data_IF_611636607940
#
_entry.id   IF_611636607940
#
_cell.length_a   1.000
_cell.length_b   1.000
_cell.length_c   1.000
_cell.angle_alpha   90.00
_cell.angle_beta   90.00
_cell.angle_gamma   90.00
#
_symmetry.space_group_name_H-M   'P 1'
#
loop_
_entity.id
_entity.type
_entity.pdbx_description
1 polymer ?
#
# COMPACT_ATOMS: atom_id res chain seq x y z
N UNK A 1 -1.92 -30.30 -2.90
CA UNK A 1 -0.43 -30.01 -2.93
C UNK A 1 0.41 -29.36 -2.29
N UNK A 2 1.82 -29.43 -2.02
CA UNK A 2 2.55 -28.39 -1.19
C UNK A 2 4.17 -28.65 -2.02
N UNK A 3 4.09 -27.24 -2.20
CA UNK A 3 5.93 -26.75 -2.45
C UNK A 3 6.85 -27.13 -1.66
N UNK A 4 7.65 -27.61 -2.00
CA UNK A 4 8.78 -27.99 -1.07
C UNK A 4 9.97 -26.60 -0.55
N UNK A 5 10.12 -26.05 -1.61
CA UNK A 5 10.88 -24.99 -1.12
C UNK A 5 10.30 -23.69 -0.66
N UNK A 6 8.92 -23.20 -1.03
CA UNK A 6 8.80 -21.84 -0.79
C UNK A 6 7.23 -22.64 0.50
N UNK A 7 7.11 -23.65 0.58
CA UNK A 7 6.16 -24.12 1.50
C UNK A 7 4.64 -24.07 1.23
N UNK A 8 4.38 -23.37 0.29
CA UNK A 8 3.19 -22.94 -0.27
C UNK A 8 2.04 -24.44 -0.70
N UNK A 9 1.15 -24.27 -0.05
CA UNK A 9 0.07 -24.88 0.43
C UNK A 9 -1.64 -25.05 -0.48
N UNK A 10 -1.28 -25.90 -1.62
CA UNK A 10 -2.60 -25.60 -2.27
C UNK A 10 -3.90 -26.50 -2.33
N UNK A 11 -4.57 -26.49 -1.57
CA UNK A 11 -5.99 -27.17 -1.41
C UNK A 11 -6.76 -26.60 -2.54
N UNK A 12 -7.44 -28.07 -2.67
CA UNK A 12 -9.00 -28.09 -3.45
C UNK A 12 -9.79 -29.09 -3.04
N UNK A 13 -11.07 -28.70 -3.15
CA UNK A 13 -12.20 -29.55 -2.19
C UNK A 13 -12.72 -29.69 -3.77
N UNK A 14 -12.85 -31.47 -2.93
CA UNK A 14 -13.16 -32.44 -4.21
C UNK A 14 -14.25 -33.41 -3.69
N UNK A 15 -15.32 -33.68 -4.57
CA UNK A 15 -16.26 -35.01 -4.53
C UNK A 15 -15.81 -36.10 -4.53
N UNK A 16 -15.05 -36.28 -5.33
CA UNK A 16 -14.28 -37.75 -6.03
C UNK A 16 -12.97 -37.79 -5.84
N UNK A 17 -12.59 -39.32 -5.23
CA UNK A 17 -10.82 -39.37 -5.39
C UNK A 17 -10.46 -40.20 -6.44
N UNK A 18 -11.56 -40.11 -7.32
CA UNK A 18 -10.50 -40.82 -8.69
C UNK A 18 -9.18 -39.74 -9.38
N UNK A 19 -9.36 -40.89 -9.67
CA UNK A 19 -7.57 -40.18 -11.14
C UNK A 19 -7.99 -38.79 -11.79
N UNK A 20 -8.87 -38.97 -12.38
CA UNK A 20 -9.31 -38.05 -13.65
C UNK A 20 -9.79 -36.77 -12.58
N UNK A 21 -10.53 -36.42 -11.53
CA UNK A 21 -10.68 -35.56 -10.70
C UNK A 21 -9.76 -34.99 -10.22
N UNK A 22 -8.09 -35.82 -10.06
CA UNK A 22 -7.08 -35.77 -9.17
C UNK A 22 -6.14 -34.68 -10.47
N UNK A 23 -6.48 -35.10 -11.30
CA UNK A 23 -5.44 -34.69 -13.13
C UNK A 23 -5.86 -33.41 -12.89
N UNK A 24 -7.53 -33.03 -13.13
CA UNK A 24 -8.64 -31.73 -13.03
C UNK A 24 -7.75 -30.66 -12.15
N UNK A 25 -7.58 -31.29 -11.12
CA UNK A 25 -7.35 -30.19 -9.95
C UNK A 25 -5.20 -30.03 -9.79
N UNK A 26 -4.73 -30.68 -10.49
CA UNK A 26 -3.43 -30.97 -11.25
C UNK A 26 -3.22 -29.77 -11.96
N UNK A 27 -4.33 -29.54 -13.03
CA UNK A 27 -4.10 -28.90 -14.81
C UNK A 27 -4.51 -27.01 -13.39
N UNK A 28 -5.53 -27.13 -12.97
CA UNK A 28 -6.24 -25.54 -12.33
C UNK A 28 -4.57 -25.46 -11.44
N UNK A 29 -3.93 -26.08 -10.75
CA UNK A 29 -2.45 -25.54 -9.96
C UNK A 29 -1.77 -25.15 -11.19
N UNK A 30 -0.92 -25.76 -12.33
CA UNK A 30 -0.43 -25.66 -12.74
C UNK A 30 -0.72 -24.55 -13.69
N UNK A 31 -1.97 -24.04 -14.37
CA UNK A 31 -2.32 -22.90 -15.22
C UNK A 31 -1.99 -22.23 -13.69
N UNK A 32 -1.98 -22.28 -12.97
CA UNK A 32 -1.55 -20.62 -12.01
C UNK A 32 -0.01 -20.46 -11.86
N UNK A 33 0.78 -21.80 -11.35
CA UNK A 33 2.46 -21.26 -11.01
C UNK A 33 2.93 -22.23 -12.50
N UNK A 34 2.16 -22.64 -13.32
CA UNK A 34 3.41 -23.01 -14.23
C UNK A 34 3.65 -25.04 -13.89
N UNK A 35 4.35 -26.24 -14.72
CA UNK A 35 4.61 -27.15 -14.59
C UNK A 35 6.11 -27.01 -13.79
N UNK A 36 5.94 -28.35 -12.83
CA UNK A 36 6.87 -28.37 -11.64
C UNK A 36 7.50 -29.15 -12.47
N UNK A 37 9.27 -29.34 -11.75
CA UNK A 37 10.01 -30.47 -12.61
C UNK A 37 10.04 -32.04 -11.93
N UNK A 38 9.80 -31.43 -10.76
CA UNK A 38 9.26 -33.43 -9.93
C UNK A 38 7.88 -33.46 -9.06
N UNK A 39 7.58 -33.87 -9.04
CA UNK A 39 6.12 -34.77 -8.32
C UNK A 39 6.24 -35.66 -7.47
N UNK A 40 6.15 -35.87 -5.89
CA UNK A 40 6.11 -37.04 -5.43
C UNK A 40 5.25 -37.06 -4.67
N UNK A 41 4.49 -38.63 -5.37
CA UNK A 41 3.17 -38.97 -4.37
C UNK A 41 3.22 -40.61 -4.51
N UNK A 42 1.96 -40.69 -3.61
CA UNK A 42 1.81 -42.53 -3.64
C UNK A 42 1.15 -42.94 -4.67
N UNK A 43 0.63 -42.27 -5.11
CA UNK A 43 -0.75 -42.80 -6.34
C UNK A 43 0.04 -43.07 -7.97
N UNK A 44 0.11 -43.90 -8.36
CA UNK A 44 0.20 -44.55 -9.75
C UNK A 44 -0.54 -43.78 -11.13
N UNK A 45 -1.71 -43.54 -10.50
CA UNK A 45 -3.04 -43.71 -11.17
C UNK A 45 -2.91 -42.27 -11.78
N UNK A 46 -1.88 -41.36 -12.08
CA UNK A 46 -2.06 -39.96 -12.78
C UNK A 46 -0.42 -39.79 -13.35
N UNK A 47 0.21 -41.09 -13.65
CA UNK A 47 1.69 -41.36 -14.07
C UNK A 47 1.84 -40.70 -15.03
N UNK A 48 1.21 -41.37 -16.04
CA UNK A 48 0.72 -41.19 -17.99
C UNK A 48 0.82 -39.68 -18.07
N UNK A 49 -0.19 -38.79 -17.01
CA UNK A 49 -0.21 -37.24 -17.36
C UNK A 49 0.88 -36.59 -16.96
N UNK A 50 1.47 -36.93 -15.99
CA UNK A 50 2.52 -36.31 -15.88
C UNK A 50 3.94 -36.69 -16.21
N UNK A 51 4.22 -37.59 -17.05
CA UNK A 51 5.26 -38.25 -17.80
C UNK A 51 4.86 -37.75 -19.25
N UNK A 52 3.94 -37.34 -19.79
CA UNK A 52 3.45 -36.60 -21.16
C UNK A 52 3.52 -34.84 -20.65
N UNK A 53 3.39 -34.47 -19.70
CA UNK A 53 4.36 -33.09 -19.47
C UNK A 53 5.39 -32.75 -19.47
N UNK A 54 6.04 -34.07 -19.47
CA UNK A 54 7.66 -34.36 -18.96
C UNK A 54 7.88 -33.98 -17.57
N UNK A 55 6.93 -33.95 -16.47
CA UNK A 55 7.54 -34.40 -15.18
C UNK A 55 7.62 -35.21 -15.01
N UNK A 56 9.16 -35.40 -13.51
CA UNK A 56 9.52 -36.35 -13.10
C UNK A 56 8.41 -36.74 -12.11
N UNK A 57 7.84 -37.68 -11.83
CA UNK A 57 7.17 -38.95 -11.06
C UNK A 57 7.73 -39.63 -10.21
N UNK A 58 7.87 -39.13 -9.14
CA UNK A 58 8.63 -40.09 -8.07
C UNK A 58 7.65 -40.76 -7.41
N UNK A 59 7.34 -42.11 -7.46
CA UNK A 59 6.45 -42.77 -6.16
C UNK A 59 7.34 -43.12 -4.89
N UNK A 60 6.77 -42.43 -3.58
CA UNK A 60 7.78 -42.43 -2.44
C UNK A 60 7.30 -44.15 -2.13
N UNK A 61 8.40 -44.73 -1.96
CA UNK A 61 8.76 -45.94 -1.08
C UNK A 61 8.41 -45.65 0.14
N UNK A 62 7.40 -46.38 0.73
CA UNK A 62 7.56 -46.23 2.67
C UNK A 62 8.99 -46.19 2.82
N UNK A 63 8.93 -45.18 3.66
CA UNK A 63 10.56 -44.43 3.86
C UNK A 63 11.43 -43.20 3.34
N UNK A 64 10.38 -42.41 2.59
CA UNK A 64 10.72 -41.06 2.41
C UNK A 64 10.54 -40.10 3.56
N UNK A 65 10.61 -39.89 4.38
CA UNK A 65 9.77 -39.24 6.13
C UNK A 65 10.18 -37.65 5.46
N UNK A 66 11.40 -37.00 4.70
CA UNK A 66 11.29 -35.66 4.22
C UNK A 66 10.37 -35.21 3.51
N UNK A 67 10.20 -35.81 2.43
CA UNK A 67 9.20 -35.30 1.74
C UNK A 67 7.52 -35.60 2.17
N UNK A 68 7.37 -36.95 2.57
CA UNK A 68 5.90 -37.24 3.14
C UNK A 68 5.82 -36.01 4.20
N UNK A 69 6.48 -35.93 5.05
CA UNK A 69 6.46 -35.42 6.29
C UNK A 69 6.53 -33.19 6.22
N UNK A 70 6.84 -33.43 4.67
CA UNK A 70 6.31 -31.56 4.50
C UNK A 70 4.81 -31.56 3.81
N UNK A 71 4.19 -33.20 3.34
CA UNK A 71 3.07 -32.98 3.23
C UNK A 71 1.77 -33.46 4.62
N UNK A 72 2.23 -34.11 5.66
CA UNK A 72 2.10 -34.49 6.17
C UNK A 72 1.77 -33.32 7.54
N UNK A 73 2.66 -32.56 7.67
CA UNK A 73 2.88 -31.45 8.29
C UNK A 73 2.06 -30.15 8.04
N UNK A 74 1.83 -30.34 6.40
CA UNK A 74 1.08 -29.46 6.01
C UNK A 74 -0.24 -29.71 6.06
N UNK A 75 -1.01 -30.92 6.08
CA UNK A 75 -2.03 -31.54 6.65
C UNK A 75 -2.55 -31.25 8.01
N UNK A 76 -1.69 -31.04 8.66
CA UNK A 76 -2.22 -30.87 10.42
C UNK A 76 -1.98 -29.54 10.36
N UNK A 77 -1.60 -29.04 9.56
CA UNK A 77 -1.39 -27.29 9.58
C UNK A 77 -2.80 -26.68 9.07
N UNK A 78 -3.15 -27.24 8.14
CA UNK A 78 -4.62 -27.08 7.42
C UNK A 78 -5.69 -27.89 8.45
N UNK A 79 -5.86 -29.19 9.50
CA UNK A 79 -7.17 -29.21 10.07
C UNK A 79 -6.74 -28.33 11.32
N UNK A 80 -5.73 -28.08 11.54
CA UNK A 80 -5.65 -27.28 12.85
C UNK A 80 -6.15 -25.90 12.55
N UNK A 81 -5.61 -25.12 11.80
CA UNK A 81 -6.13 -24.07 10.73
C UNK A 81 -7.73 -24.02 10.53
N UNK A 82 -8.26 -25.10 10.22
CA UNK A 82 -9.67 -24.89 9.63
C UNK A 82 -10.35 -25.53 11.14
N UNK A 83 -9.80 -25.85 12.10
CA UNK A 83 -10.70 -26.12 13.57
C UNK A 83 -10.81 -24.54 14.20
N UNK A 84 -10.18 -23.45 13.86
CA UNK A 84 -9.96 -22.45 14.58
C UNK A 84 -11.00 -21.54 13.35
N UNK A 85 -11.77 -21.76 12.34
CA UNK A 85 -12.23 -20.92 11.53
C UNK A 85 -13.82 -21.24 12.05
N UNK A 86 -14.38 -20.67 12.46
CA UNK A 86 -15.93 -21.24 13.12
C UNK A 86 -17.13 -20.84 11.78
N UNK A 87 -17.18 -19.65 11.47
CA UNK A 87 -18.03 -19.36 10.84
C UNK A 87 -18.02 -19.06 9.01
N UNK A 88 -18.87 -19.44 8.13
CA UNK A 88 -18.55 -19.23 6.82
C UNK A 88 -19.04 -20.76 6.27
N UNK A 89 -19.14 -21.23 4.49
CA UNK A 89 -19.11 -22.27 4.26
C UNK A 89 -18.08 -22.55 3.99
N UNK A 90 -17.62 -23.90 3.69
CA UNK A 90 -16.44 -24.77 3.55
C UNK A 90 -14.82 -23.99 2.32
N UNK A 91 -15.89 -23.72 1.45
CA UNK A 91 -15.26 -22.96 0.43
C UNK A 91 -14.67 -21.29 1.16
N UNK A 92 -15.31 -20.62 1.79
CA UNK A 92 -14.95 -19.61 2.82
C UNK A 92 -13.90 -19.76 3.35
N UNK A 93 -14.21 -20.46 4.54
CA UNK A 93 -12.85 -21.14 5.56
C UNK A 93 -12.17 -20.97 4.79
N UNK A 94 -11.95 -22.13 3.64
CA UNK A 94 -10.62 -22.93 3.19
C UNK A 94 -10.08 -21.56 2.15
N UNK A 95 -10.43 -21.22 1.95
CA UNK A 95 -10.05 -19.76 1.18
C UNK A 95 -9.13 -19.01 2.22
N UNK A 96 -9.79 -18.35 3.43
CA UNK A 96 -9.63 -17.71 4.59
C UNK A 96 -8.32 -17.75 5.03
N UNK A 97 -8.50 -19.34 5.10
CA UNK A 97 -7.15 -20.35 5.57
C UNK A 97 -6.07 -20.39 4.50
N UNK A 98 -6.58 -20.47 3.39
CA UNK A 98 -5.40 -20.29 2.53
C UNK A 98 -4.58 -19.11 2.34
N UNK A 99 -5.14 -18.30 1.82
CA UNK A 99 -4.60 -16.77 2.02
C UNK A 99 -3.87 -16.48 3.45
N UNK A 100 -4.45 -16.67 5.04
CA UNK A 100 -3.38 -16.47 5.86
C UNK A 100 -2.21 -17.34 5.65
N UNK A 101 -2.88 -18.41 5.77
CA UNK A 101 -1.26 -19.36 5.44
C UNK A 101 -0.31 -18.43 4.73
N UNK A 102 -0.65 -18.48 3.42
CA UNK A 102 0.17 -17.80 2.39
C UNK A 102 0.74 -16.65 2.49
N UNK A 103 0.53 -15.93 3.48
CA UNK A 103 1.06 -14.31 4.04
C UNK A 103 1.82 -14.47 5.28
N UNK A 104 1.63 -15.27 6.42
CA UNK A 104 2.01 -15.85 7.56
C UNK A 104 3.56 -16.37 7.01
N UNK A 105 4.81 -15.94 7.86
CA UNK A 105 5.98 -16.45 7.90
C UNK A 105 5.57 -18.00 8.36
N UNK A 106 6.34 -18.97 8.14
CA UNK A 106 6.75 -20.42 8.48
C UNK A 106 7.81 -20.39 9.06
N UNK A 107 7.18 -21.48 10.01
CA UNK A 107 8.77 -21.87 11.16
C UNK A 107 9.97 -22.42 10.57
N UNK A 108 9.96 -23.25 9.32
CA UNK A 108 10.62 -23.65 8.58
C UNK A 108 11.63 -22.73 7.71
N UNK A 109 11.06 -22.03 6.89
CA UNK A 109 11.92 -20.89 6.18
C UNK A 109 12.21 -19.17 7.24
N UNK A 110 11.78 -19.08 8.11
CA UNK A 110 11.39 -18.18 8.37
C UNK A 110 11.05 -16.87 7.77
N UNK A 111 10.20 -17.25 6.69
CA UNK A 111 9.82 -16.38 5.42
C UNK A 111 8.24 -17.11 4.43
N UNK A 112 7.98 -15.89 3.93
CA UNK A 112 6.45 -15.97 3.99
C UNK A 112 6.34 -16.67 2.17
N UNK A 113 5.55 -18.06 2.24
CA UNK A 113 5.32 -18.81 1.46
C UNK A 113 5.34 -17.98 -0.19
N UNK A 114 4.22 -16.75 -0.08
CA UNK A 114 3.89 -15.96 -1.10
C UNK A 114 5.34 -15.07 -1.50
N UNK A 115 5.75 -14.42 -0.66
CA UNK A 115 7.05 -14.05 -1.18
C UNK A 115 7.90 -14.78 -1.58
N UNK A 116 8.65 -15.96 -0.90
CA UNK A 116 9.16 -16.89 -1.94
C UNK A 116 8.71 -17.14 -3.11
N UNK A 117 7.46 -17.57 -3.07
CA UNK A 117 7.07 -18.29 -4.80
C UNK A 117 6.98 -17.07 -5.73
N UNK A 118 6.04 -15.86 -5.51
CA UNK A 118 5.72 -15.26 -6.38
C UNK A 118 7.06 -13.80 -6.58
N UNK A 119 8.18 -13.60 -5.42
CA UNK A 119 8.80 -12.76 -5.00
C UNK A 119 8.18 -11.18 -4.63
N UNK A 120 6.92 -11.21 -4.59
CA UNK A 120 6.66 -10.04 -3.91
C UNK A 120 5.38 -10.14 -3.00
N UNK A 121 5.72 -9.13 -2.07
CA UNK A 121 4.51 -9.18 -0.92
C UNK A 121 2.76 -8.72 -1.07
N UNK A 122 1.87 -9.74 -0.97
CA UNK A 122 0.79 -9.88 -0.98
C UNK A 122 0.54 -8.78 0.11
N UNK A 123 -0.58 -7.90 -0.18
CA UNK A 123 -1.52 -6.88 0.26
C UNK A 123 -2.24 -7.94 1.31
N UNK A 124 -2.53 -7.62 2.87
CA UNK A 124 -3.92 -7.78 3.65
C UNK A 124 -4.41 -6.57 3.83
N UNK A 125 -5.37 -7.12 4.74
CA UNK A 125 -6.66 -6.32 5.39
C UNK A 125 -5.55 -5.16 6.46
N UNK A 126 -4.64 -6.04 7.11
CA UNK A 126 -3.82 -6.03 8.47
C UNK A 126 -2.63 -4.37 7.55
N UNK A 127 -2.21 -4.20 6.03
CA UNK A 127 -1.63 -3.14 5.81
C UNK A 127 -2.48 -2.10 5.61
N UNK A 128 -3.64 -2.03 5.55
CA UNK A 128 -4.33 -0.99 5.43
C UNK A 128 -4.62 -0.13 6.99
N UNK A 129 -4.18 -0.89 8.19
CA UNK A 129 -4.10 -0.18 9.29
C UNK A 129 -2.46 0.45 9.52
N UNK A 130 -1.78 -0.29 8.67
CA UNK A 130 -0.49 0.84 9.15
C UNK A 130 -0.72 1.85 7.17
N UNK A 131 -0.45 3.15 7.64
CA UNK A 131 -0.08 3.91 6.80
C UNK A 131 1.06 3.62 6.23
N UNK A 132 1.17 3.54 5.23
CA UNK A 132 2.96 3.51 3.84
C UNK A 132 3.15 4.95 3.74
N UNK A 133 4.24 4.58 4.96
CA UNK A 133 4.96 5.60 4.95
C UNK A 133 5.18 6.66 3.93
N UNK A 134 6.11 5.77 2.72
CA UNK A 134 6.38 5.99 2.06
C UNK A 134 5.47 6.84 0.96
N UNK A 135 4.21 6.26 0.78
CA UNK A 135 3.00 6.46 -0.03
C UNK A 135 2.68 7.58 0.78
N UNK A 136 2.88 7.87 1.90
CA UNK A 136 2.28 9.64 2.66
C UNK A 136 3.29 10.75 2.29
N UNK A 137 4.67 10.33 2.24
CA UNK A 137 5.96 11.21 2.18
C UNK A 137 5.55 11.55 0.80
N UNK A 138 5.62 10.79 -0.29
CA UNK A 138 5.27 11.00 -1.87
C UNK A 138 4.14 12.32 -2.07
N UNK A 139 2.97 11.81 -1.04
CA UNK A 139 2.07 12.81 -1.57
C UNK A 139 1.92 14.02 -1.23
N UNK A 140 3.07 13.73 0.40
CA UNK A 140 3.00 15.19 0.91
C UNK A 140 4.08 16.45 0.02
N UNK A 141 4.96 15.70 -0.71
CA UNK A 141 6.27 16.32 -1.44
C UNK A 141 5.37 16.62 -2.57
N UNK A 142 4.58 15.72 -3.53
CA UNK A 142 3.71 16.19 -4.42
C UNK A 142 2.74 17.66 -4.29
N UNK A 143 1.94 17.65 -2.95
CA UNK A 143 1.60 19.14 -2.62
C UNK A 143 2.24 19.83 -2.60
N UNK A 144 3.22 19.40 -1.76
CA UNK A 144 3.96 20.87 -1.09
C UNK A 144 4.51 21.05 -2.83
N UNK A 145 5.34 20.64 -3.85
CA UNK A 145 5.53 20.57 -5.39
C UNK A 145 4.32 21.80 -6.15
N UNK A 146 3.10 21.35 -6.08
CA UNK A 146 1.92 21.73 -6.29
C UNK A 146 2.02 23.30 -5.74
N UNK A 147 2.45 23.48 -4.69
CA UNK A 147 2.10 24.85 -3.64
C UNK A 147 2.69 25.35 -4.18
N UNK A 148 3.91 25.06 -4.06
CA UNK A 148 5.54 26.16 -4.73
C UNK A 148 5.43 26.54 -5.77
N UNK A 149 4.19 25.84 -6.63
CA UNK A 149 4.44 26.12 -8.12
C UNK A 149 2.95 27.15 -8.52
N UNK A 150 1.76 26.81 -7.48
CA UNK A 150 0.81 27.78 -7.05
C UNK A 150 1.18 29.11 -6.53
N UNK A 151 2.48 29.18 -5.71
CA UNK A 151 3.15 30.22 -5.30
C UNK A 151 3.58 31.66 -6.18
N UNK A 152 2.47 32.78 -6.50
CA UNK A 152 2.76 33.89 -6.90
C UNK A 152 4.50 34.37 -6.52
N UNK A 153 4.85 34.95 -7.04
CA UNK A 153 6.58 35.52 -6.62
C UNK A 153 5.58 37.10 -6.44
N UNK A 154 5.62 37.38 -5.57
CA UNK A 154 5.02 38.81 -4.81
C UNK A 154 6.24 39.84 -4.56
N UNK A 155 6.75 40.40 -6.10
CA UNK A 155 7.61 41.03 -5.88
C UNK A 155 6.74 42.60 -5.39
N UNK A 156 7.10 43.06 -4.28
CA UNK A 156 6.70 44.33 -3.67
C UNK A 156 7.85 45.29 -3.48
N UNK A 157 7.75 46.30 -4.15
CA UNK A 157 9.04 47.56 -4.00
C UNK A 157 8.96 48.30 -2.99
N UNK A 158 10.03 48.74 -2.28
CA UNK A 158 10.61 50.28 -1.21
C UNK A 158 9.90 50.76 -2.07
N UNK A 159 8.91 51.87 -1.40
CA UNK A 159 8.29 53.04 -1.89
C UNK A 159 6.69 52.52 -2.07
N UNK A 160 5.91 51.58 -2.37
CA UNK A 160 4.73 50.96 -3.19
C UNK A 160 3.93 51.03 -2.03
N UNK A 161 2.70 51.56 -2.01
CA UNK A 161 1.26 51.59 -1.38
C UNK A 161 0.81 50.49 -1.07
N UNK A 162 0.69 49.82 0.50
CA UNK A 162 0.58 48.62 0.69
C UNK A 162 -0.67 48.56 1.53
N UNK A 163 -1.42 47.43 1.86
CA UNK A 163 -2.20 47.45 2.63
C UNK A 163 -1.83 46.32 3.63
N UNK A 164 -1.44 46.47 5.22
CA UNK A 164 -1.11 45.59 6.04
C UNK A 164 -2.27 45.21 6.95
N UNK A 165 -2.37 44.11 6.94
CA UNK A 165 -3.42 43.34 8.23
C UNK A 165 -3.39 44.00 9.47
N UNK A 166 -4.68 44.70 9.77
CA UNK A 166 -4.60 44.30 11.62
C UNK A 166 -5.11 43.75 12.46
N UNK A 167 -4.47 43.31 13.36
CA UNK A 167 -4.37 42.53 14.23
C UNK A 167 -4.95 42.88 15.22
N UNK A 168 -4.90 43.80 15.68
CA UNK A 168 -5.40 44.84 17.06
C UNK A 168 -7.13 44.30 17.27
N UNK A 169 -7.09 43.91 18.73
CA UNK A 169 -8.32 43.14 19.07
C UNK A 169 -9.41 44.28 19.03
N UNK A 170 -10.29 43.63 18.47
CA UNK A 170 -11.68 44.88 18.45
C UNK A 170 -11.98 45.72 17.86
N UNK A 171 -10.99 45.57 16.79
CA UNK A 171 -10.85 46.60 14.95
C UNK A 171 -11.51 45.97 14.34
N UNK A 172 -12.66 46.75 13.70
CA UNK A 172 -13.69 46.72 12.42
C UNK A 172 -13.34 46.70 11.41
N UNK A 173 -11.93 47.60 10.94
CA UNK A 173 -11.01 47.92 10.05
C UNK A 173 -9.77 46.58 9.98
N UNK A 174 -9.97 45.52 9.34
CA UNK A 174 -9.04 44.33 8.69
C UNK A 174 -7.65 44.80 8.13
N UNK A 175 -7.75 45.91 6.94
CA UNK A 175 -6.56 46.53 6.39
C UNK A 175 -6.23 47.63 6.55
N UNK A 176 -5.10 48.13 6.51
CA UNK A 176 -4.88 49.46 7.00
C UNK A 176 -3.73 50.29 6.10
N UNK A 177 -3.88 51.12 5.06
CA UNK A 177 -3.04 51.30 4.12
C UNK A 177 -1.40 52.07 4.78
N UNK A 178 -0.67 51.61 4.35
CA UNK A 178 0.78 52.05 4.35
C UNK A 178 1.74 51.91 3.53
N UNK A 179 2.70 52.50 3.67
CA UNK A 179 4.14 52.54 2.77
C UNK A 179 5.04 51.48 2.63
N UNK A 180 5.59 50.44 1.79
CA UNK A 180 7.05 49.77 2.05
C UNK A 180 8.31 50.47 2.61
N UNK A 181 8.67 50.62 3.57
CA UNK A 181 9.73 51.59 3.67
C UNK A 181 11.55 50.71 3.21
N UNK A 182 11.27 48.49 4.08
CA UNK A 182 12.17 48.14 3.96
C UNK A 182 11.79 47.19 3.57
N UNK A 183 12.36 46.35 2.49
CA UNK A 183 12.81 44.83 2.79
C UNK A 183 13.25 43.86 3.97
N UNK A 184 13.09 43.12 4.68
CA UNK A 184 14.19 42.59 5.52
C UNK A 184 14.20 40.99 5.55
N UNK A 185 13.84 40.62 4.50
CA UNK A 185 13.90 39.35 4.01
C UNK A 185 12.72 39.06 2.86
N UNK A 186 12.60 37.96 2.44
CA UNK A 186 11.77 37.46 0.98
C UNK A 186 10.70 37.75 1.02
N UNK A 187 9.56 38.06 1.96
CA UNK A 187 8.49 37.70 2.44
C UNK A 187 8.11 38.95 3.46
N UNK A 188 9.39 39.62 4.24
CA UNK A 188 8.92 40.25 5.31
C UNK A 188 9.54 41.74 5.11
N UNK A 189 8.49 42.44 5.41
CA UNK A 189 8.64 43.89 5.29
C UNK A 189 8.56 45.03 6.12
N UNK A 190 8.74 45.89 6.44
CA UNK A 190 9.15 46.84 7.11
C UNK A 190 7.51 48.26 6.42
N UNK A 191 6.65 48.69 6.95
CA UNK A 191 5.50 49.42 6.74
C UNK A 191 5.62 50.32 7.61
N UNK A 192 5.23 51.31 6.99
CA UNK A 192 5.07 52.77 7.46
C UNK A 192 3.44 53.09 7.33
N UNK A 193 2.67 53.19 8.37
CA UNK A 193 1.32 53.72 8.87
C UNK A 193 1.30 55.19 8.35
N UNK A 194 -0.12 55.54 8.34
CA UNK A 194 -0.54 56.97 8.29
C UNK A 194 0.09 57.83 9.47
N UNK A 195 -0.36 57.12 10.73
CA UNK A 195 -0.23 57.20 12.10
C UNK A 195 1.37 57.54 12.29
N UNK A 196 2.09 57.26 11.43
CA UNK A 196 3.87 57.33 11.53
C UNK A 196 4.42 56.39 12.11
N UNK A 197 4.11 55.44 12.51
CA UNK A 197 4.67 53.97 13.16
C UNK A 197 4.78 53.10 12.22
N UNK A 198 5.76 52.46 12.77
CA UNK A 198 6.53 51.22 11.56
C UNK A 198 6.68 49.77 12.29
N UNK A 199 5.70 49.20 11.39
CA UNK A 199 5.24 47.66 11.91
C UNK A 199 6.08 46.80 10.33
N UNK A 200 6.63 45.46 11.42
CA UNK A 200 7.09 44.43 10.28
C UNK A 200 6.05 43.56 10.90
N UNK A 201 6.04 43.34 9.22
CA UNK A 201 4.98 42.29 8.39
C UNK A 201 5.40 41.35 7.77
N UNK A 202 4.85 39.79 7.60
CA UNK A 202 5.63 38.83 7.38
C UNK A 202 4.25 38.33 6.47
N UNK A 203 4.22 37.59 5.22
CA UNK A 203 3.02 37.73 4.35
C UNK A 203 1.79 37.89 3.85
N UNK A 204 1.03 39.23 4.85
CA UNK A 204 -0.14 39.59 4.78
C UNK A 204 -0.01 41.38 4.30
N UNK A 205 0.79 41.34 3.17
CA UNK A 205 0.72 42.85 2.61
C UNK A 205 -0.03 42.15 1.33
N UNK A 206 -0.99 43.44 0.68
CA UNK A 206 -1.42 43.09 -0.71
C UNK A 206 -0.77 44.77 -1.31
N UNK A 207 -0.49 44.99 -2.55
CA UNK A 207 -0.32 46.08 -3.14
C UNK A 207 -1.19 47.09 -3.28
N UNK A 208 -2.03 47.80 -3.52
CA UNK A 208 -2.85 48.69 -4.32
C UNK A 208 -3.56 48.68 -5.40
N UNK A 209 -2.60 48.17 -5.76
CA UNK A 209 -3.39 47.38 -7.49
C UNK A 209 -3.88 46.31 -7.72
N UNK A 210 -3.50 45.21 -6.50
CA UNK A 210 -4.43 44.09 -6.57
C UNK A 210 -5.90 43.93 -6.22
N UNK A 211 -5.78 45.04 -5.32
CA UNK A 211 -7.24 44.85 -3.96
C UNK A 211 -8.39 45.54 -5.05
N UNK A 212 -8.42 45.85 -6.27
CA UNK A 212 -9.63 46.14 -7.37
C UNK A 212 -10.00 44.74 -7.57
N UNK A 213 -9.55 43.81 -7.62
CA UNK A 213 -9.79 42.42 -8.18
C UNK A 213 -10.28 41.34 -6.75
N UNK A 214 -9.83 41.54 -5.78
CA UNK A 214 -10.65 41.05 -4.43
C UNK A 214 -11.66 41.67 -3.61
N UNK A 215 -11.89 42.71 -3.68
CA UNK A 215 -13.54 43.94 -3.52
C UNK A 215 -14.93 43.06 -4.16
N UNK A 216 -14.03 43.47 -5.67
CA UNK A 216 -15.33 42.86 -6.65
C UNK A 216 -15.96 41.12 -6.23
N UNK A 217 -15.28 40.34 -5.52
CA UNK A 217 -15.41 38.84 -5.47
C UNK A 217 -16.06 39.04 -4.47
N UNK A 218 -16.06 40.12 -2.87
CA UNK A 218 -16.87 40.07 -1.59
C UNK A 218 -18.08 40.47 -1.33
N UNK A 219 -19.09 40.84 -2.73
CA UNK A 219 -19.58 41.29 -2.82
C UNK A 219 -21.34 40.74 -3.50
N UNK A 220 -20.85 39.75 -3.71
CA UNK A 220 -21.85 38.19 -4.10
C UNK A 220 -21.87 37.38 -3.03
#
# INVERSE_FOLDING_TARGET
MVDAYSKWIDIHVMNSTTSEATIAKLQQTFATHGLCDLIISDSKEFADYVKLNGIEHRTSAPLHPASNGCAERAVQSFKEGMKKIKEGTVRKKLNRFLFNYRITPQSTTALVPSELLMKRKLKSRLDLVFPNIEKRVQERQQKKHYHDKKSVNRQINVGQGVFARNFAIGSKIKWIPGEVIKQSGPLSFHIKLPDGHVIRKKYYITSHQSTKLRLHKQRK
#
